data_IF_601126799801
#
_entry.id   IF_601126799801
#
_cell.length_a   1.000
_cell.length_b   1.000
_cell.length_c   1.000
_cell.angle_alpha   90.00
_cell.angle_beta   90.00
_cell.angle_gamma   90.00
#
_symmetry.space_group_name_H-M   'P 1'
#
loop_
_entity.id
_entity.type
_entity.pdbx_description
1 polymer ?
#
# COMPACT_ATOMS: atom_id res chain seq x y z
N UNK A 1 24.33 7.80 12.17
CA UNK A 1 24.32 9.23 11.43
C UNK A 1 23.33 8.49 10.09
N UNK A 2 22.79 9.44 9.88
CA UNK A 2 22.08 9.87 8.94
C UNK A 2 22.61 9.28 7.06
N UNK A 3 22.15 8.59 6.18
CA UNK A 3 23.26 8.33 4.78
C UNK A 3 22.34 8.54 4.03
N UNK A 4 22.37 8.81 2.85
CA UNK A 4 21.39 9.31 1.77
C UNK A 4 20.98 7.77 1.13
N UNK A 5 20.32 7.48 1.03
CA UNK A 5 19.28 6.17 0.34
C UNK A 5 19.98 6.31 -1.03
N UNK A 6 19.71 4.96 -1.10
CA UNK A 6 20.75 5.16 -2.95
C UNK A 6 19.30 4.55 -3.45
N UNK A 7 18.62 5.33 -3.88
CA UNK A 7 17.31 5.70 -4.99
C UNK A 7 17.42 5.74 -5.92
N UNK A 8 17.07 5.39 -7.01
CA UNK A 8 17.00 5.39 -9.18
C UNK A 8 16.35 6.29 -9.28
N UNK A 9 16.97 7.61 -8.45
CA UNK A 9 16.26 9.05 -8.33
C UNK A 9 16.26 9.98 -10.03
N UNK A 10 17.36 9.09 -10.88
CA UNK A 10 17.07 9.21 -12.54
C UNK A 10 16.30 8.76 -13.44
N UNK A 11 15.91 7.39 -13.02
CA UNK A 11 14.76 6.51 -13.60
C UNK A 11 13.38 7.45 -13.33
N UNK A 12 13.40 7.89 -11.99
CA UNK A 12 12.16 8.34 -11.95
C UNK A 12 11.78 9.85 -12.40
N UNK A 13 12.93 10.89 -12.61
CA UNK A 13 12.97 11.89 -13.28
C UNK A 13 13.29 11.50 -14.73
N UNK A 14 13.55 10.40 -15.60
CA UNK A 14 13.31 10.33 -16.80
C UNK A 14 11.73 10.09 -17.00
N UNK A 15 10.98 9.37 -16.13
CA UNK A 15 9.54 9.07 -16.09
C UNK A 15 8.68 9.81 -15.96
N UNK A 16 8.71 10.89 -15.27
CA UNK A 16 7.57 12.27 -14.52
C UNK A 16 8.64 13.21 -16.13
N UNK A 17 9.38 12.97 -16.40
CA UNK A 17 9.78 14.07 -17.91
C UNK A 17 8.98 14.01 -18.90
N UNK A 18 9.10 12.21 -19.09
CA UNK A 18 7.90 11.71 -20.05
C UNK A 18 6.47 11.86 -20.45
N UNK A 19 5.80 11.60 -19.17
CA UNK A 19 4.59 11.86 -18.36
C UNK A 19 4.30 13.57 -18.57
N UNK A 20 5.03 14.34 -18.28
CA UNK A 20 5.28 15.76 -18.04
C UNK A 20 4.79 15.78 -20.11
N UNK A 21 5.47 15.74 -20.58
CA UNK A 21 5.58 15.46 -22.22
C UNK A 21 3.96 14.99 -22.59
N UNK A 22 3.91 14.04 -22.12
CA UNK A 22 2.68 13.14 -22.87
C UNK A 22 1.51 14.42 -22.45
N UNK A 23 0.91 14.44 -21.02
CA UNK A 23 0.48 15.21 -20.59
C UNK A 23 0.13 16.51 -21.62
N UNK A 24 1.41 17.08 -21.60
CA UNK A 24 1.13 18.83 -22.46
C UNK A 24 1.00 18.53 -24.10
N UNK A 25 1.36 17.07 -24.62
CA UNK A 25 0.48 17.16 -26.03
C UNK A 25 -0.95 16.53 -26.04
N UNK A 26 -1.34 16.00 -24.93
CA UNK A 26 -2.57 15.46 -24.91
C UNK A 26 -3.89 17.05 -24.23
N UNK A 27 -3.08 17.66 -24.07
CA UNK A 27 -3.64 19.16 -23.29
C UNK A 27 -3.65 20.05 -24.17
N UNK A 28 -2.66 20.17 -25.69
CA UNK A 28 -2.54 21.01 -26.38
C UNK A 28 -3.48 22.08 -26.64
N UNK A 29 -3.39 22.83 -27.63
CA UNK A 29 -4.45 23.61 -27.88
C UNK A 29 -5.20 22.80 -28.73
N UNK A 30 -4.25 22.65 -29.89
CA UNK A 30 -4.57 21.89 -31.11
C UNK A 30 -5.34 20.36 -30.87
N UNK A 31 -4.96 19.76 -29.57
CA UNK A 31 -5.93 18.45 -29.16
C UNK A 31 -7.12 19.37 -28.70
N UNK A 32 -7.12 20.11 -28.17
CA UNK A 32 -8.09 20.73 -27.69
C UNK A 32 -9.38 20.98 -28.67
N UNK A 33 -8.51 21.73 -30.05
CA UNK A 33 -9.36 22.47 -30.91
C UNK A 33 -10.30 20.97 -31.77
N UNK A 34 -9.25 20.07 -32.08
CA UNK A 34 -9.68 18.65 -32.58
C UNK A 34 -11.04 18.04 -32.09
N UNK A 35 -11.11 18.29 -30.77
CA UNK A 35 -11.98 17.61 -29.85
C UNK A 35 -13.43 18.90 -29.98
N UNK A 36 -13.35 19.96 -30.09
CA UNK A 36 -13.95 20.78 -30.09
C UNK A 36 -14.62 20.43 -31.56
N UNK A 37 -14.12 20.39 -32.49
CA UNK A 37 -14.26 20.39 -33.90
C UNK A 37 -15.12 18.77 -33.99
N UNK A 38 -14.62 18.14 -33.11
CA UNK A 38 -15.34 16.64 -33.38
C UNK A 38 -17.00 16.64 -32.69
N UNK A 39 -17.57 17.60 -32.47
CA UNK A 39 -18.43 17.76 -31.40
C UNK A 39 -18.88 17.61 -29.81
N UNK A 40 -17.15 17.39 -29.62
CA UNK A 40 -17.04 17.48 -28.25
C UNK A 40 -16.39 16.05 -28.06
N UNK A 41 -16.90 15.06 -28.60
CA UNK A 41 -16.68 13.56 -28.07
C UNK A 41 -14.42 13.47 -28.88
N UNK A 42 -14.01 13.20 -27.74
CA UNK A 42 -12.65 12.68 -27.75
C UNK A 42 -12.76 11.30 -28.24
N UNK A 43 -12.35 11.12 -29.43
CA UNK A 43 -11.83 9.79 -30.21
C UNK A 43 -11.16 8.96 -29.59
N UNK A 44 -10.12 9.65 -28.62
CA UNK A 44 -9.64 8.70 -27.85
C UNK A 44 -9.74 9.13 -26.13
N UNK A 45 -10.54 8.67 -25.17
CA UNK A 45 -11.02 9.13 -24.10
C UNK A 45 -9.97 8.80 -23.69
N UNK A 46 -9.12 7.60 -23.00
CA UNK A 46 -8.66 7.15 -22.49
C UNK A 46 -7.05 7.04 -23.31
N UNK A 47 -5.65 7.81 -23.47
CA UNK A 47 -4.81 7.54 -23.80
C UNK A 47 -4.01 6.61 -22.82
N UNK A 48 -3.74 5.17 -23.83
CA UNK A 48 -2.69 4.44 -23.07
C UNK A 48 -1.38 4.86 -22.51
N UNK A 49 -0.78 5.44 -23.07
CA UNK A 49 0.06 5.86 -22.92
C UNK A 49 -0.05 7.04 -21.50
N UNK A 50 -0.68 7.77 -21.65
CA UNK A 50 -0.91 8.16 -19.96
C UNK A 50 -0.92 7.41 -19.09
N UNK A 51 -1.60 6.71 -19.39
CA UNK A 51 -1.90 5.68 -18.32
C UNK A 51 -1.10 4.83 -17.89
N UNK A 52 -0.20 4.30 -18.77
CA UNK A 52 0.88 4.02 -18.30
C UNK A 52 1.87 4.63 -17.42
N UNK A 53 2.37 5.83 -18.14
CA UNK A 53 3.24 6.90 -17.69
C UNK A 53 3.15 7.10 -16.12
N UNK A 54 1.37 7.57 -15.79
CA UNK A 54 0.82 7.94 -14.86
C UNK A 54 1.30 6.83 -13.58
N UNK A 55 0.17 5.67 -14.18
CA UNK A 55 0.97 4.49 -12.95
C UNK A 55 2.45 4.52 -12.92
N UNK A 56 3.11 4.33 -13.39
CA UNK A 56 4.96 4.46 -13.34
C UNK A 56 5.04 5.13 -12.43
N UNK A 57 4.84 6.32 -11.97
CA UNK A 57 5.29 7.20 -11.20
C UNK A 57 4.15 7.36 -9.81
N UNK A 58 2.78 7.56 -10.16
CA UNK A 58 2.01 7.92 -8.66
C UNK A 58 1.35 6.49 -8.32
N UNK A 59 1.19 5.64 -9.61
CA UNK A 59 -0.01 4.35 -9.03
C UNK A 59 -0.90 4.45 -9.34
N UNK A 60 -2.26 3.52 -8.77
CA UNK A 60 -3.34 3.93 -8.54
C UNK A 60 -3.87 5.16 -7.83
N UNK A 61 -3.16 5.85 -7.40
CA UNK A 61 -4.10 7.59 -6.95
C UNK A 61 -4.43 8.39 -7.52
N UNK A 62 -5.14 9.28 -6.59
CA UNK A 62 -5.72 10.44 -7.06
C UNK A 62 -4.79 11.34 -7.90
N UNK A 63 -3.57 11.59 -7.96
CA UNK A 63 -2.92 11.72 -8.68
C UNK A 63 -3.28 11.50 -10.11
N UNK A 64 -2.92 10.29 -10.44
CA UNK A 64 -3.06 9.32 -11.41
C UNK A 64 -4.37 9.59 -12.45
N UNK A 65 -5.88 9.68 -11.34
CA UNK A 65 -6.93 10.33 -12.10
C UNK A 65 -7.12 11.51 -12.61
N UNK A 66 -6.85 12.07 -11.25
CA UNK A 66 -5.96 14.25 -11.81
C UNK A 66 -5.49 14.38 -13.49
N UNK A 67 -4.80 13.50 -13.43
CA UNK A 67 -4.10 13.42 -14.76
C UNK A 67 -5.15 12.99 -16.17
N UNK A 68 -5.87 11.87 -15.84
CA UNK A 68 -7.40 11.44 -16.54
C UNK A 68 -8.04 12.38 -16.73
N UNK A 69 -8.68 12.78 -15.74
CA UNK A 69 -9.73 13.77 -15.68
C UNK A 69 -9.69 15.05 -16.24
N UNK A 70 -8.20 15.66 -16.04
CA UNK A 70 -7.78 16.47 -16.70
C UNK A 70 -7.60 16.42 -18.23
N UNK A 71 -7.17 15.07 -18.78
CA UNK A 71 -6.84 15.25 -20.15
C UNK A 71 -8.31 14.73 -21.01
N UNK A 72 -8.95 13.95 -20.33
CA UNK A 72 -10.32 14.07 -20.83
C UNK A 72 -11.69 15.17 -20.91
N UNK A 73 -11.47 15.93 -19.78
CA UNK A 73 -12.72 17.12 -19.87
C UNK A 73 -11.94 18.36 -20.08
N UNK A 74 -10.74 18.81 -20.55
CA UNK A 74 -10.12 19.60 -20.94
C UNK A 74 -10.29 20.83 -19.78
N UNK A 75 -10.65 20.43 -18.29
CA UNK A 75 -10.90 21.83 -17.82
C UNK A 75 -9.29 22.55 -17.38
N UNK A 76 -9.26 23.71 -17.61
CA UNK A 76 -8.02 24.41 -17.65
C UNK A 76 -7.23 24.85 -16.03
N UNK A 77 -7.82 24.65 -15.11
CA UNK A 77 -8.13 25.03 -13.95
C UNK A 77 -6.84 23.68 -13.20
N UNK A 78 -7.71 22.33 -13.96
CA UNK A 78 -7.23 21.18 -13.14
C UNK A 78 -5.82 20.91 -14.16
N UNK A 79 -5.85 21.28 -15.46
CA UNK A 79 -4.89 21.01 -16.40
C UNK A 79 -3.62 22.16 -15.36
N UNK A 80 -3.41 22.76 -15.47
CA UNK A 80 -2.55 24.37 -14.69
C UNK A 80 -2.59 23.55 -13.43
N UNK A 81 -3.17 23.02 -12.60
CA UNK A 81 -2.82 22.56 -11.38
C UNK A 81 -2.03 20.86 -11.46
N UNK A 82 -2.40 19.89 -12.52
CA UNK A 82 -1.26 18.93 -12.91
C UNK A 82 -0.25 19.19 -13.74
N UNK A 83 -0.25 20.54 -13.92
CA UNK A 83 1.06 20.92 -14.18
C UNK A 83 2.08 21.51 -13.54
N UNK A 84 1.41 22.06 -12.72
CA UNK A 84 2.63 22.88 -11.07
C UNK A 84 2.76 21.50 -10.36
N UNK A 85 1.92 20.43 -9.96
CA UNK A 85 2.21 19.50 -9.31
C UNK A 85 3.30 18.45 -9.73
N UNK A 86 2.93 18.20 -11.27
CA UNK A 86 4.30 17.54 -11.91
C UNK A 86 5.81 18.01 -11.89
N UNK A 87 5.45 19.71 -12.20
CA UNK A 87 6.66 20.49 -12.25
C UNK A 87 7.31 20.67 -11.11
N UNK A 88 6.12 20.53 -9.79
CA UNK A 88 6.70 20.78 -8.77
C UNK A 88 7.42 19.52 -8.23
N UNK A 89 6.90 18.76 -8.41
CA UNK A 89 7.62 17.13 -8.27
C UNK A 89 8.87 16.70 -8.45
N UNK A 90 9.32 17.03 -9.98
CA UNK A 90 10.54 16.66 -10.66
C UNK A 90 11.55 17.92 -10.21
N UNK A 91 11.33 19.16 -9.62
CA UNK A 91 12.28 20.57 -9.34
C UNK A 91 12.82 19.96 -7.88
N UNK A 92 11.86 19.26 -7.20
CA UNK A 92 11.97 18.95 -5.38
C UNK A 92 12.85 17.48 -5.53
N UNK A 93 12.17 16.74 -6.79
CA UNK A 93 13.28 15.59 -6.71
C UNK A 93 14.70 15.49 -7.31
N UNK A 94 15.08 16.71 -8.29
CA UNK A 94 15.65 17.52 -8.69
C UNK A 94 16.93 18.11 -7.94
N UNK A 95 16.47 18.62 -7.02
CA UNK A 95 17.37 20.00 -5.74
C UNK A 95 17.38 18.81 -4.75
N UNK A 96 16.75 17.89 -3.93
CA UNK A 96 16.95 17.57 -3.23
C UNK A 96 16.69 15.72 -3.00
N UNK A 97 16.23 15.33 -3.50
CA UNK A 97 16.06 14.05 -3.94
C UNK A 97 14.88 13.50 -3.71
N UNK A 98 14.54 12.35 -4.02
CA UNK A 98 13.71 11.33 -4.32
C UNK A 98 12.64 11.06 -3.04
N UNK A 99 13.82 10.62 -1.44
CA UNK A 99 13.14 10.73 -0.12
C UNK A 99 12.52 11.79 0.42
N UNK A 100 13.03 12.78 -0.19
CA UNK A 100 12.63 14.21 0.55
C UNK A 100 11.21 14.88 -0.29
N UNK A 101 10.85 14.45 -1.28
CA UNK A 101 9.80 14.71 -2.09
C UNK A 101 8.79 13.56 -1.64
N UNK A 102 9.14 12.70 -1.25
CA UNK A 102 7.87 11.53 -0.76
C UNK A 102 7.87 12.20 0.84
N UNK A 103 8.82 12.21 1.79
CA UNK A 103 8.44 12.74 3.01
C UNK A 103 7.71 13.88 3.01
N UNK A 104 7.64 15.04 2.05
CA UNK A 104 7.41 16.29 2.15
C UNK A 104 6.33 15.84 1.84
N UNK A 105 5.44 15.15 0.85
CA UNK A 105 4.20 15.14 0.23
C UNK A 105 3.62 14.05 1.88
N UNK A 106 3.89 13.27 2.01
CA UNK A 106 3.46 12.45 3.21
C UNK A 106 3.32 13.00 4.79
N UNK A 107 4.22 14.09 4.85
CA UNK A 107 4.07 15.30 5.90
C UNK A 107 2.84 16.34 5.55
N UNK A 108 2.55 16.59 4.16
CA UNK A 108 1.27 17.29 3.94
C UNK A 108 0.20 16.37 4.13
N UNK A 109 -0.08 15.47 4.09
CA UNK A 109 -0.85 14.50 4.54
C UNK A 109 -1.47 14.59 6.23
N UNK A 110 -0.04 14.33 6.40
CA UNK A 110 -0.49 14.15 8.14
C UNK A 110 -0.70 15.48 8.79
N UNK A 111 -0.05 16.48 8.56
CA UNK A 111 -0.58 17.46 8.54
C UNK A 111 -2.55 18.09 8.52
N UNK A 112 -2.64 17.74 7.30
CA UNK A 112 -3.74 17.97 6.53
C UNK A 112 -4.97 16.90 7.50
N UNK A 113 -4.21 15.76 8.22
CA UNK A 113 -5.27 14.85 8.84
C UNK A 113 -5.34 15.91 10.49
N UNK A 114 -4.42 15.80 11.07
CA UNK A 114 -4.08 16.82 12.32
C UNK A 114 -4.83 18.11 12.42
N UNK A 115 -4.84 18.72 11.10
CA UNK A 115 -5.13 20.33 11.57
C UNK A 115 -6.77 20.23 10.83
N UNK A 116 -7.33 18.94 10.10
CA UNK A 116 -8.40 19.29 9.47
C UNK A 116 -8.72 19.75 8.30
N UNK A 117 -7.46 20.47 7.66
CA UNK A 117 -7.33 21.41 6.34
C UNK A 117 -6.70 20.95 5.45
N UNK A 118 -7.69 20.78 4.42
CA UNK A 118 -7.45 20.07 2.99
C UNK A 118 -5.79 20.67 2.68
N UNK A 119 -4.93 19.89 2.36
CA UNK A 119 -3.82 20.57 1.79
C UNK A 119 -3.94 20.71 0.13
N UNK A 120 -2.96 21.20 -0.22
CA UNK A 120 -3.13 22.33 -1.86
C UNK A 120 -2.41 21.37 -2.76
N UNK A 121 -1.88 19.87 -2.30
CA UNK A 121 -1.07 18.68 -2.35
C UNK A 121 -2.40 18.05 -2.68
N UNK A 122 -3.05 17.93 -2.14
CA UNK A 122 -4.22 16.81 -2.08
C UNK A 122 -4.71 16.86 -3.66
N UNK A 123 -4.84 15.54 -4.07
CA UNK A 123 -5.64 15.40 -5.38
C UNK A 123 -7.06 15.98 -5.43
N UNK A 124 -7.81 16.79 -6.32
CA UNK A 124 -9.30 16.79 -6.77
C UNK A 124 -9.85 15.56 -7.18
N UNK A 125 -9.47 14.61 -7.84
CA UNK A 125 -10.44 13.29 -7.92
C UNK A 125 -9.57 12.09 -6.97
N UNK A 126 -9.34 12.67 -5.24
CA UNK A 126 -9.41 11.92 -4.62
C UNK A 126 -10.29 10.84 -4.34
N UNK A 127 -11.76 10.78 -4.76
CA UNK A 127 -12.70 9.92 -5.12
C UNK A 127 -13.43 10.20 -6.26
N UNK A 128 -14.13 9.22 -6.64
CA UNK A 128 -15.16 9.68 -8.04
C UNK A 128 -15.91 10.31 -7.51
N UNK A 129 -15.55 11.77 -8.76
CA UNK A 129 -16.66 12.78 -8.91
C UNK A 129 -17.10 12.66 -10.04
N UNK A 130 -18.27 13.55 -9.98
CA UNK A 130 -19.35 13.46 -11.18
C UNK A 130 -18.60 15.11 -11.95
N UNK A 131 -18.55 15.53 -13.37
CA UNK A 131 -18.33 16.29 -13.86
C UNK A 131 -18.10 17.96 -13.23
N UNK A 132 -19.95 17.24 -12.47
CA UNK A 132 -20.54 18.98 -11.98
C UNK A 132 -19.76 19.12 -10.57
N UNK A 133 -19.51 17.83 -9.32
CA UNK A 133 -18.70 18.35 -8.68
C UNK A 133 -17.17 18.80 -8.92
N UNK A 134 -16.97 18.30 -9.80
CA UNK A 134 -15.46 18.22 -10.20
C UNK A 134 -14.82 19.79 -10.41
N UNK A 135 -16.12 20.49 -11.25
CA UNK A 135 -15.91 21.66 -11.44
C UNK A 135 -16.38 22.84 -10.20
N UNK A 136 -16.96 22.10 -9.57
CA UNK A 136 -17.50 23.08 -8.15
C UNK A 136 -16.18 23.27 -7.40
N UNK A 137 -15.71 21.67 -7.39
CA UNK A 137 -14.23 21.78 -6.60
C UNK A 137 -12.46 22.58 -7.09
N UNK A 138 -13.28 22.66 -8.13
CA UNK A 138 -12.47 23.41 -9.79
C UNK A 138 -12.14 25.04 -8.26
N UNK A 139 -13.48 25.54 -8.66
CA UNK A 139 -13.79 27.01 -8.42
C UNK A 139 -13.28 27.14 -7.13
N UNK A 140 -13.56 26.21 -6.11
CA UNK A 140 -13.71 26.58 -4.66
C UNK A 140 -12.27 26.39 -3.99
N UNK A 141 -11.88 27.14 -2.80
CA UNK A 141 -10.66 27.24 -1.95
C UNK A 141 -10.90 26.79 -0.80
N UNK A 142 -9.88 25.84 -0.40
CA UNK A 142 -9.53 25.72 0.78
C UNK A 142 -10.63 24.23 1.19
N UNK A 143 -11.54 24.85 2.53
CA UNK A 143 -11.83 23.18 3.16
C UNK A 143 -13.39 23.37 2.21
N UNK A 144 -13.74 24.50 1.45
CA UNK A 144 -14.84 24.45 0.60
C UNK A 144 -15.19 23.62 -0.24
N UNK A 145 -14.05 22.80 -1.50
CA UNK A 145 -13.17 22.61 -1.98
C UNK A 145 -13.78 21.09 -1.80
N UNK A 146 -13.94 20.14 -0.56
CA UNK A 146 -14.24 19.02 0.08
C UNK A 146 -15.32 18.65 0.31
N UNK A 147 -16.39 19.75 0.22
CA UNK A 147 -17.99 19.17 0.37
C UNK A 147 -18.01 19.40 2.18
N UNK A 148 -18.69 18.51 2.67
CA UNK A 148 -19.27 18.64 4.25
C UNK A 148 -18.02 18.32 5.17
N UNK A 149 -18.16 18.29 5.96
CA UNK A 149 -17.28 18.01 7.29
C UNK A 149 -16.70 16.74 7.36
N UNK A 150 -17.61 15.43 7.47
CA UNK A 150 -17.76 14.12 7.03
C UNK A 150 -17.11 13.66 5.30
N UNK A 151 -17.19 14.04 4.75
CA UNK A 151 -16.83 14.09 3.26
C UNK A 151 -15.11 14.74 3.52
N UNK A 152 -15.07 15.80 3.89
CA UNK A 152 -13.72 16.62 4.45
C UNK A 152 -12.93 15.69 4.66
N UNK A 153 -13.24 14.96 5.88
CA UNK A 153 -12.52 14.06 7.14
C UNK A 153 -12.20 12.41 6.28
N UNK A 154 -13.07 11.69 5.26
CA UNK A 154 -12.92 10.92 4.32
C UNK A 154 -11.39 11.07 3.33
N UNK A 155 -12.26 12.07 3.03
CA UNK A 155 -10.78 12.30 1.58
C UNK A 155 -9.54 12.50 2.41
N UNK A 156 -9.44 13.64 3.40
CA UNK A 156 -8.31 13.93 4.25
C UNK A 156 -7.20 12.10 4.49
N UNK A 157 -8.51 11.73 5.24
CA UNK A 157 -7.83 9.93 5.52
C UNK A 157 -7.89 9.47 4.12
N UNK A 158 -8.26 9.07 3.26
CA UNK A 158 -7.43 8.77 1.97
C UNK A 158 -6.29 9.46 1.32
N UNK A 159 -6.19 10.22 1.30
CA UNK A 159 -5.15 11.11 1.07
C UNK A 159 -3.76 10.57 1.68
N UNK A 160 -4.00 10.48 3.15
CA UNK A 160 -3.03 9.77 3.89
C UNK A 160 -2.93 8.31 3.48
N UNK A 161 -3.92 7.96 2.98
CA UNK A 161 -3.34 6.43 2.18
C UNK A 161 -2.86 6.50 1.22
N UNK A 162 -3.29 7.26 0.51
CA UNK A 162 -2.71 7.30 -1.02
C UNK A 162 -1.28 7.70 -0.72
N UNK A 163 -1.15 8.33 0.46
CA UNK A 163 0.53 9.35 0.18
C UNK A 163 1.76 7.75 0.57
N UNK A 164 1.05 7.00 1.47
CA UNK A 164 1.83 5.88 2.07
C UNK A 164 1.72 4.95 1.74
N UNK A 165 0.98 4.43 0.45
CA UNK A 165 0.70 3.58 -0.63
C UNK A 165 1.98 4.03 -1.56
N UNK A 166 1.93 5.55 -1.85
CA UNK A 166 2.89 5.52 -2.93
C UNK A 166 4.23 5.90 -2.56
N UNK A 167 4.19 5.92 -1.29
CA UNK A 167 5.87 5.50 -0.18
C UNK A 167 6.16 3.89 -0.80
N UNK A 168 5.11 3.33 -0.55
CA UNK A 168 5.24 1.87 -0.76
C UNK A 168 6.00 1.75 -2.11
N UNK A 169 5.25 1.63 -2.43
CA UNK A 169 5.01 2.09 -4.56
C UNK A 169 6.74 2.77 -4.80
N UNK A 170 6.63 3.76 -4.31
CA UNK A 170 8.58 4.27 -4.83
C UNK A 170 9.30 3.54 -3.98
N UNK A 171 9.36 3.15 -2.94
CA UNK A 171 10.33 2.06 -2.47
C UNK A 171 10.45 0.82 -2.97
N UNK A 172 9.52 0.49 -3.60
CA UNK A 172 9.83 -0.94 -3.96
C UNK A 172 10.32 -0.58 -5.52
N UNK A 173 9.36 0.16 -6.28
CA UNK A 173 10.36 0.26 -7.88
C UNK A 173 11.40 1.61 -7.79
N UNK A 174 11.57 2.40 -7.15
CA UNK A 174 12.82 3.05 -7.36
C UNK A 174 14.37 2.92 -6.17
N UNK A 175 13.76 2.41 -5.62
CA UNK A 175 14.53 1.94 -4.13
C UNK A 175 15.08 0.39 -4.44
N UNK A 176 15.40 -0.31 -5.52
CA UNK A 176 15.96 -1.33 -5.50
C UNK A 176 17.37 -1.94 -5.17
N UNK A 177 18.65 -0.62 -4.85
CA UNK A 177 19.67 -0.25 -4.68
C UNK A 177 19.86 0.05 -3.37
N UNK A 178 18.78 0.44 -2.58
CA UNK A 178 18.50 0.46 -1.21
C UNK A 178 18.24 -0.83 -0.33
N UNK A 179 18.98 -1.30 0.67
CA UNK A 179 18.75 -2.42 1.47
C UNK A 179 17.26 -2.34 2.32
N UNK A 180 17.13 -0.87 2.79
CA UNK A 180 16.23 -0.88 3.60
C UNK A 180 14.89 -0.50 2.76
N UNK A 181 14.86 -1.05 1.71
CA UNK A 181 13.63 -0.32 0.37
C UNK A 181 12.54 -1.71 1.16
N UNK A 182 12.78 -2.53 0.88
CA UNK A 182 11.38 -3.53 1.29
C UNK A 182 11.17 -3.46 2.70
N UNK A 183 11.71 -3.45 3.51
CA UNK A 183 11.60 -3.23 5.23
C UNK A 183 10.76 -1.39 5.64
N UNK A 184 11.09 -0.57 4.43
CA UNK A 184 10.51 1.03 4.63
C UNK A 184 8.79 0.59 3.88
N UNK A 185 9.21 -0.16 2.80
CA UNK A 185 7.47 -0.43 1.73
C UNK A 185 6.50 -1.24 2.86
N UNK A 186 7.28 -2.04 3.56
CA UNK A 186 6.45 -3.37 4.21
C UNK A 186 5.71 -2.42 5.38
N UNK A 187 6.78 -1.34 6.38
CA UNK A 187 6.33 -0.64 7.06
C UNK A 187 5.26 0.47 6.56
N UNK A 188 5.21 0.91 5.31
CA UNK A 188 4.37 2.06 4.89
C UNK A 188 3.09 1.19 4.84
N UNK A 189 2.84 0.12 4.49
CA UNK A 189 1.60 -0.59 4.51
C UNK A 189 1.02 -1.36 5.80
N UNK A 190 1.53 -1.27 6.70
CA UNK A 190 1.64 -2.45 8.08
C UNK A 190 1.25 -0.70 9.30
N UNK A 191 2.26 -0.12 9.02
CA UNK A 191 2.38 1.26 9.98
C UNK A 191 2.78 2.68 9.40
N UNK A 192 1.93 3.24 8.55
CA UNK A 192 2.10 4.22 7.99
C UNK A 192 2.84 5.02 8.36
N UNK A 193 2.62 5.62 10.14
CA UNK A 193 3.59 6.26 11.01
C UNK A 193 4.91 6.25 11.21
N UNK A 194 5.42 4.99 11.34
CA UNK A 194 6.70 3.90 11.68
C UNK A 194 7.10 4.29 10.22
N UNK A 195 6.96 4.10 8.85
CA UNK A 195 6.75 3.74 7.70
C UNK A 195 7.97 4.99 7.33
N UNK A 196 6.92 6.75 7.37
CA UNK A 196 7.45 7.73 6.86
C UNK A 196 8.22 7.98 8.31
N UNK A 197 8.34 7.97 9.46
CA UNK A 197 9.28 8.10 10.08
C UNK A 197 10.87 7.16 9.77
N UNK A 198 10.97 6.45 8.81
CA UNK A 198 11.83 5.81 8.68
C UNK A 198 12.78 6.25 7.35
N UNK A 199 11.93 6.96 6.45
CA UNK A 199 12.41 7.76 5.81
C UNK A 199 13.79 9.02 6.22
N UNK A 200 13.31 9.57 7.77
CA UNK A 200 14.14 10.38 8.13
C UNK A 200 15.45 10.21 8.59
N UNK A 201 15.53 8.47 8.16
CA UNK A 201 17.46 8.32 8.16
C UNK A 201 18.47 8.52 6.89
N UNK A 202 17.42 9.16 5.96
CA UNK A 202 18.33 9.87 4.83
C UNK A 202 18.74 11.24 5.22
N UNK A 203 20.08 11.62 4.83
CA UNK A 203 20.45 12.67 5.02
C UNK A 203 19.77 14.12 4.88
N UNK A 204 19.25 13.85 3.30
CA UNK A 204 18.40 14.93 2.86
C UNK A 204 17.15 15.39 3.32
N UNK A 205 16.07 14.48 4.18
CA UNK A 205 15.20 14.17 4.75
C UNK A 205 15.89 14.93 5.79
N UNK A 206 16.56 14.17 6.72
CA UNK A 206 17.14 15.07 8.17
C UNK A 206 17.68 16.47 8.08
N UNK A 207 18.15 16.77 7.07
CA UNK A 207 18.67 18.12 6.58
C UNK A 207 17.32 19.22 6.42
N UNK A 208 16.74 18.83 6.25
CA UNK A 208 14.93 19.44 5.93
C UNK A 208 14.26 19.78 7.32
N UNK A 209 15.26 19.48 8.04
CA UNK A 209 14.10 19.41 9.46
C UNK A 209 13.48 19.06 10.26
N UNK A 210 13.39 17.71 9.76
CA UNK A 210 12.86 16.55 10.56
C UNK A 210 12.60 16.37 11.70
N UNK A 211 11.57 16.19 12.37
CA UNK A 211 11.51 16.27 13.91
C UNK A 211 12.64 15.02 14.58
N UNK A 212 13.27 15.00 14.89
CA UNK A 212 14.48 14.04 15.18
C UNK A 212 13.98 13.37 16.02
N UNK A 213 13.05 12.58 15.90
CA UNK A 213 12.43 11.39 16.76
C UNK A 213 12.97 9.90 15.82
N UNK A 214 13.82 9.53 16.72
CA UNK A 214 14.35 8.16 16.32
C UNK A 214 13.66 6.85 16.98
N UNK A 215 13.12 6.63 18.06
CA UNK A 215 12.03 5.92 18.45
C UNK A 215 12.28 5.06 17.82
N UNK A 216 11.32 5.26 16.46
CA UNK A 216 10.93 4.23 15.39
C UNK A 216 11.60 3.25 15.28
N UNK A 217 13.33 3.19 15.16
CA UNK A 217 14.16 2.21 15.16
C UNK A 217 14.30 1.19 16.23
N UNK A 218 13.52 1.59 17.77
CA UNK A 218 13.41 0.88 18.71
C UNK A 218 12.35 -0.20 18.71
N UNK A 219 11.28 0.63 17.54
CA UNK A 219 10.20 0.05 17.59
C UNK A 219 10.20 -1.19 16.48
N UNK A 220 10.92 -0.53 15.30
CA UNK A 220 10.89 -1.77 14.16
C UNK A 220 11.74 -3.14 14.58
N UNK A 221 13.16 -2.63 15.32
CA UNK A 221 13.80 -3.76 15.63
C UNK A 221 13.18 -4.68 16.55
N UNK A 222 12.36 -4.02 17.55
CA UNK A 222 11.56 -5.20 18.16
C UNK A 222 10.36 -5.96 16.82
N UNK A 223 9.65 -5.22 16.45
CA UNK A 223 9.13 -6.00 15.85
C UNK A 223 9.84 -7.45 14.99
N UNK A 224 10.94 -6.84 14.56
CA UNK A 224 11.89 -7.98 13.49
C UNK A 224 12.17 -9.22 14.56
N UNK A 225 13.02 -8.92 16.03
CA UNK A 225 13.29 -9.47 16.66
C UNK A 225 12.18 -10.76 17.04
N UNK A 226 10.60 -10.04 17.17
CA UNK A 226 9.40 -11.09 17.45
C UNK A 226 9.21 -12.34 16.05
N UNK A 227 9.54 -11.63 14.95
CA UNK A 227 9.21 -11.95 13.69
C UNK A 227 10.24 -12.88 13.48
N UNK A 228 11.47 -13.09 13.85
CA UNK A 228 12.98 -13.96 13.85
C UNK A 228 12.45 -15.15 15.21
N UNK A 229 11.37 -14.71 16.12
CA UNK A 229 11.88 -15.83 17.28
C UNK A 229 10.48 -16.89 16.88
N UNK A 230 9.20 -16.22 15.99
CA UNK A 230 8.41 -16.85 15.08
C UNK A 230 8.97 -17.79 14.36
N UNK A 231 10.04 -17.60 13.58
CA UNK A 231 10.78 -17.97 12.32
C UNK A 231 11.60 -19.53 12.87
N UNK A 232 12.43 -18.92 14.15
CA UNK A 232 12.69 -20.01 14.79
C UNK A 232 12.07 -20.53 15.78
N UNK A 233 10.78 -20.85 15.83
CA UNK A 233 9.96 -21.36 16.79
C UNK A 233 9.66 -22.31 15.57
N UNK A 234 8.91 -21.90 14.06
CA UNK A 234 9.07 -22.96 13.25
C UNK A 234 10.23 -23.96 12.87
N UNK A 235 11.05 -23.47 13.03
CA UNK A 235 12.22 -24.53 12.55
C UNK A 235 12.39 -25.73 13.79
N UNK A 236 12.24 -25.19 14.73
CA UNK A 236 12.28 -26.16 16.33
C UNK A 236 11.15 -26.79 16.31
N UNK A 237 9.91 -26.52 15.41
CA UNK A 237 8.49 -27.42 15.73
C UNK A 237 8.49 -27.84 14.13
N UNK A 238 9.02 -27.73 13.05
CA UNK A 238 9.44 -28.70 12.04
C UNK A 238 9.55 -30.38 12.04
N UNK A 239 8.43 -31.05 12.36
CA UNK A 239 8.64 -32.45 12.07
C UNK A 239 9.81 -32.78 10.90
N UNK A 240 10.62 -33.29 11.27
CA UNK A 240 11.77 -34.05 10.66
C UNK A 240 11.46 -34.91 9.33
N UNK A 241 10.16 -34.83 9.29
CA UNK A 241 9.57 -35.97 8.04
C UNK A 241 9.57 -34.99 6.97
N UNK A 242 9.55 -33.59 6.56
CA UNK A 242 9.23 -33.04 5.41
C UNK A 242 10.59 -32.67 5.07
N UNK A 243 11.72 -33.52 4.97
CA UNK A 243 12.27 -32.70 4.12
C UNK A 243 12.43 -33.38 2.88
N UNK A 244 12.01 -32.27 2.20
CA UNK A 244 11.36 -32.58 0.88
C UNK A 244 12.43 -33.13 0.10
N UNK A 245 12.64 -34.10 -0.98
CA UNK A 245 12.92 -34.53 -1.42
C UNK A 245 14.31 -33.68 -2.25
N UNK A 246 15.48 -33.55 -2.21
CA UNK A 246 16.78 -32.52 -2.65
C UNK A 246 16.45 -31.92 -4.05
N UNK A 247 15.02 -32.18 -4.80
CA UNK A 247 15.19 -31.57 -6.49
C UNK A 247 13.91 -31.06 -6.65
N UNK A 248 13.31 -30.52 -5.63
CA UNK A 248 11.99 -29.91 -6.21
C UNK A 248 11.93 -28.10 -6.15
N UNK A 249 11.69 -27.55 -6.87
CA UNK A 249 11.57 -26.64 -6.91
C UNK A 249 10.58 -25.42 -6.05
N UNK A 250 11.87 -25.44 -4.85
CA UNK A 250 11.60 -25.14 -3.52
C UNK A 250 10.69 -23.71 -3.11
N UNK A 251 10.20 -22.82 -3.64
CA UNK A 251 9.99 -21.56 -3.09
C UNK A 251 8.15 -21.35 -2.59
N UNK A 252 7.83 -21.12 -2.94
CA UNK A 252 6.34 -21.39 -3.22
C UNK A 252 5.62 -22.62 -1.87
N UNK A 253 5.47 -24.13 -2.21
CA UNK A 253 5.37 -24.63 -1.45
C UNK A 253 5.93 -24.76 0.12
N UNK A 254 7.38 -24.83 -0.02
CA UNK A 254 7.44 -24.06 1.67
C UNK A 254 6.88 -23.09 2.43
N UNK A 255 6.70 -21.79 1.65
CA UNK A 255 5.95 -20.85 2.19
C UNK A 255 4.42 -21.06 2.24
N UNK A 256 3.83 -22.01 1.48
CA UNK A 256 2.57 -22.31 1.60
C UNK A 256 2.50 -23.48 3.19
N UNK A 257 3.64 -24.30 3.31
CA UNK A 257 3.42 -25.04 4.34
C UNK A 257 3.35 -24.50 5.53
N UNK A 258 4.27 -23.26 5.93
CA UNK A 258 4.76 -22.69 6.93
C UNK A 258 3.29 -21.40 7.08
N UNK A 259 2.81 -20.86 6.03
CA UNK A 259 1.36 -20.04 6.04
C UNK A 259 0.27 -21.15 6.85
N UNK A 260 0.36 -22.17 6.75
CA UNK A 260 -1.01 -22.74 7.22
C UNK A 260 -0.80 -23.51 8.59
N UNK A 261 0.69 -23.26 8.84
CA UNK A 261 1.17 -23.88 10.30
C UNK A 261 0.99 -22.65 11.01
N UNK A 262 1.24 -21.36 10.59
CA UNK A 262 1.00 -19.84 11.44
C UNK A 262 -0.18 -19.51 11.44
N UNK A 263 -1.01 -19.87 10.20
CA UNK A 263 -2.79 -19.75 10.28
C UNK A 263 -3.20 -20.36 11.18
N UNK A 264 -3.16 -21.72 11.52
CA UNK A 264 -3.49 -22.73 12.60
C UNK A 264 -3.42 -22.47 14.42
N UNK A 265 -1.87 -21.51 14.25
CA UNK A 265 -1.51 -21.60 15.56
C UNK A 265 -1.70 -20.62 15.80
N UNK A 266 -2.29 -19.04 14.74
CA UNK A 266 -2.76 -18.00 15.26
C UNK A 266 -3.59 -17.91 16.16
N UNK A 267 -4.86 -19.15 15.33
CA UNK A 267 -6.30 -19.08 16.36
C UNK A 267 -6.13 -19.79 17.23
N UNK A 268 -5.33 -20.67 17.54
CA UNK A 268 -5.01 -21.49 18.91
C UNK A 268 -4.65 -20.20 19.75
N UNK A 269 -3.68 -19.27 19.70
CA UNK A 269 -3.38 -18.44 20.58
C UNK A 269 -4.28 -17.55 20.92
N UNK A 270 -5.05 -17.27 19.93
CA UNK A 270 -6.27 -16.04 20.06
C UNK A 270 -7.48 -16.97 21.21
N UNK A 271 -7.66 -17.85 20.74
CA UNK A 271 -8.63 -18.30 21.35
C UNK A 271 -7.77 -19.14 23.07
N UNK A 272 -6.69 -19.35 22.86
CA UNK A 272 -6.40 -19.40 24.44
C UNK A 272 -6.03 -18.38 25.64
N UNK A 273 -6.13 -17.14 24.78
CA UNK A 273 -5.79 -15.46 25.25
C UNK A 273 -7.65 -15.11 25.50
N UNK A 274 -8.37 -15.56 24.91
CA UNK A 274 -9.70 -15.03 24.73
C UNK A 274 -10.36 -14.39 26.22
N UNK A 275 -10.44 -15.34 27.21
CA UNK A 275 -10.62 -14.76 28.26
C UNK A 275 -9.98 -14.47 29.16
N UNK A 276 -8.41 -13.88 29.04
CA UNK A 276 -7.28 -13.27 29.35
C UNK A 276 -7.36 -11.94 29.09
N UNK A 277 -6.47 -11.07 30.45
CA UNK A 277 -6.55 -9.85 30.25
C UNK A 277 -5.66 -9.76 29.39
N UNK A 278 -5.87 -8.61 28.28
CA UNK A 278 -3.81 -9.21 26.96
C UNK A 278 -4.24 -7.08 27.05
N UNK A 279 -3.81 -6.43 26.84
CA UNK A 279 -2.98 -5.22 26.35
C UNK A 279 -3.47 -4.85 24.44
N UNK A 280 -3.72 -3.75 24.41
CA UNK A 280 -3.99 -3.63 22.92
C UNK A 280 -2.37 -3.41 22.52
N UNK A 281 -2.25 -4.28 20.61
CA UNK A 281 -0.96 -3.89 20.38
C UNK A 281 -0.61 -2.99 20.23
N UNK A 282 -1.06 -1.79 19.91
CA UNK A 282 -0.95 -0.16 19.83
C UNK A 282 -0.10 -0.01 20.77
N UNK A 283 -0.62 -0.10 21.96
CA UNK A 283 0.07 0.07 23.54
C UNK A 283 1.09 -0.39 23.79
N UNK A 284 1.58 -1.74 23.28
CA UNK A 284 2.38 -2.34 23.41
C UNK A 284 3.46 -1.75 22.55
N UNK A 285 3.21 -1.36 21.15
CA UNK A 285 4.30 -0.97 20.22
C UNK A 285 4.58 1.03 20.67
N UNK A 286 3.88 1.72 21.43
CA UNK A 286 4.45 2.16 21.86
C UNK A 286 5.48 2.87 22.96
N UNK A 287 5.13 1.87 23.30
CA UNK A 287 6.34 0.85 24.74
C UNK A 287 7.39 1.05 24.32
N UNK A 288 7.29 -0.08 23.33
CA UNK A 288 9.00 -0.15 22.70
C UNK A 288 9.27 1.03 22.23
N UNK A 289 8.86 1.96 21.73
CA UNK A 289 9.54 3.69 22.11
C UNK A 289 10.05 3.61 23.11
N UNK A 290 10.00 3.20 24.38
CA UNK A 290 10.65 3.96 25.35
C UNK A 290 11.36 3.10 26.40
N UNK A 291 12.66 3.20 26.83
CA UNK A 291 13.88 2.80 27.08
C UNK A 291 13.26 1.83 28.53
N UNK A 292 12.18 2.50 29.33
CA UNK A 292 11.82 1.62 30.89
C UNK A 292 10.58 0.84 30.76
N UNK A 293 10.06 0.17 30.45
CA UNK A 293 8.60 -0.40 29.82
C UNK A 293 9.19 -1.80 29.77
N UNK A 294 8.66 -2.58 30.86
CA UNK A 294 8.61 -4.27 30.95
C UNK A 294 7.48 -4.87 29.61
N UNK A 295 6.67 -4.29 29.28
CA UNK A 295 5.25 -4.56 28.59
C UNK A 295 6.27 -5.45 27.71
N UNK A 296 7.43 -5.33 27.13
CA UNK A 296 8.16 -6.20 26.07
C UNK A 296 8.35 -7.58 26.28
N UNK A 297 8.68 -8.32 27.54
CA UNK A 297 9.00 -8.83 28.19
C UNK A 297 8.03 -10.32 28.17
N UNK A 298 6.76 -9.95 27.32
CA UNK A 298 5.43 -11.15 26.89
C UNK A 298 6.29 -12.67 26.21
N UNK A 299 5.48 -13.35 26.46
CA UNK A 299 5.86 -14.88 25.89
C UNK A 299 5.20 -15.00 24.42
N UNK A 300 6.23 -15.45 23.88
CA UNK A 300 5.86 -15.17 21.90
C UNK A 300 4.57 -15.04 21.54
N UNK A 301 3.56 -16.04 21.86
CA UNK A 301 2.28 -16.56 21.65
C UNK A 301 1.25 -15.68 22.71
N UNK A 302 2.16 -14.97 23.41
CA UNK A 302 0.65 -14.06 24.26
C UNK A 302 0.98 -12.79 23.99
N UNK A 303 2.08 -12.37 22.90
CA UNK A 303 2.33 -10.92 22.68
C UNK A 303 1.23 -10.40 21.87
N UNK A 304 0.49 -9.17 21.72
CA UNK A 304 -0.28 -8.75 21.26
C UNK A 304 0.12 -8.21 19.77
N UNK A 305 1.70 -7.93 19.90
CA UNK A 305 2.54 -7.43 18.81
C UNK A 305 2.47 -7.79 17.33
N UNK A 306 2.95 -9.36 18.69
CA UNK A 306 3.72 -10.70 17.23
C UNK A 306 2.30 -10.74 16.86
N UNK A 307 1.17 -11.55 17.42
CA UNK A 307 -0.06 -11.73 17.53
C UNK A 307 -0.72 -10.97 15.90
N UNK A 308 -0.98 -9.84 16.55
CA UNK A 308 -0.94 -8.54 15.53
C UNK A 308 -0.43 -8.50 13.67
N UNK A 309 0.98 -8.62 13.67
CA UNK A 309 2.23 -8.58 12.93
C UNK A 309 1.80 -10.57 11.94
N UNK A 310 1.68 -11.07 13.10
CA UNK A 310 1.53 -12.78 12.36
C UNK A 310 0.17 -12.51 11.18
N UNK A 311 -0.52 -12.03 12.03
CA UNK A 311 -2.32 -11.85 11.47
C UNK A 311 -1.86 -11.14 10.41
N UNK A 312 -1.14 -10.21 10.24
CA UNK A 312 -1.14 -9.05 8.78
C UNK A 312 -0.50 -9.52 8.05
N UNK A 313 0.88 -10.65 8.05
CA UNK A 313 1.20 -11.42 7.60
C UNK A 313 0.94 -12.32 6.35
N UNK A 314 -0.41 -12.95 7.45
CA UNK A 314 -1.07 -13.59 6.69
C UNK A 314 -2.22 -13.08 5.76
N UNK A 315 -3.18 -12.05 6.19
CA UNK A 315 -4.18 -11.65 5.40
C UNK A 315 -4.40 -10.31 5.03
N UNK A 316 -3.15 -9.16 5.63
CA UNK A 316 -2.80 -8.25 4.97
C UNK A 316 -3.62 -7.57 6.11
N UNK A 317 -3.41 -6.13 6.15
CA UNK A 317 -3.78 -4.74 6.53
C UNK A 317 -5.58 -5.05 6.74
N UNK A 318 -6.15 -5.47 5.95
CA UNK A 318 -7.59 -4.63 5.77
C UNK A 318 -8.37 -6.00 6.25
N UNK A 319 -7.83 -7.03 5.73
CA UNK A 319 -8.70 -8.33 6.20
C UNK A 319 -8.05 -8.81 7.54
N UNK A 320 -7.12 -8.53 7.98
CA UNK A 320 -6.84 -8.70 9.54
C UNK A 320 -6.89 -7.97 10.63
N UNK A 321 -7.68 -6.93 10.83
CA UNK A 321 -8.44 -5.87 11.32
C UNK A 321 -9.70 -6.87 11.86
N UNK A 322 -10.52 -7.38 11.08
CA UNK A 322 -11.23 -8.49 11.95
C UNK A 322 -10.79 -9.22 12.84
N UNK A 323 -9.78 -9.69 12.85
CA UNK A 323 -9.25 -10.19 13.59
C UNK A 323 -8.71 -9.40 14.79
N UNK A 324 -7.90 -8.69 14.57
CA UNK A 324 -6.98 -8.35 15.71
C UNK A 324 -8.04 -7.08 16.48
N UNK A 325 -8.93 -6.12 16.00
CA UNK A 325 -9.61 -5.21 16.29
C UNK A 325 -10.73 -6.67 17.36
N UNK A 326 -11.42 -7.55 16.55
CA UNK A 326 -12.45 -8.51 17.71
C UNK A 326 -11.62 -9.05 18.43
N UNK A 327 -10.44 -9.49 18.64
CA UNK A 327 -9.95 -9.63 19.88
C UNK A 327 -9.71 -8.79 20.69
N UNK A 328 -8.91 -7.40 19.94
CA UNK A 328 -8.73 -6.58 21.17
C UNK A 328 -9.86 -5.77 21.95
N UNK A 329 -11.01 -5.59 21.07
CA UNK A 329 -12.81 -5.14 21.69
C UNK A 329 -13.41 -6.21 22.08
N UNK A 330 -12.75 -7.50 22.25
CA UNK A 330 -13.58 -8.59 22.60
C UNK A 330 -14.53 -9.16 22.28
N UNK A 331 -15.31 -8.46 20.55
CA UNK A 331 -16.46 -8.56 20.08
C UNK A 331 -16.11 -9.76 19.40
N UNK A 332 -16.88 -10.74 19.82
CA UNK A 332 -16.90 -12.55 19.21
C UNK A 332 -17.52 -12.45 17.58
N UNK A 333 -18.24 -11.54 17.62
CA UNK A 333 -18.84 -11.83 15.86
C UNK A 333 -17.65 -10.85 14.90
N UNK A 334 -17.09 -10.29 15.51
CA UNK A 334 -16.19 -9.82 14.63
C UNK A 334 -14.86 -10.69 14.25
N UNK A 335 -14.60 -11.32 15.63
CA UNK A 335 -13.30 -11.85 15.49
C UNK A 335 -13.72 -13.45 15.05
N UNK A 336 -15.11 -13.79 15.04
CA UNK A 336 -15.37 -15.34 14.17
C UNK A 336 -15.29 -14.57 12.50
N UNK A 337 -15.62 -13.78 12.35
CA UNK A 337 -15.55 -13.43 10.82
C UNK A 337 -14.12 -13.32 10.04
N UNK A 338 -13.47 -12.32 11.06
CA UNK A 338 -11.60 -12.71 10.67
C UNK A 338 -11.74 -14.05 10.76
N UNK A 339 -11.68 -14.93 11.65
CA UNK A 339 -11.27 -16.65 11.48
C UNK A 339 -11.25 -17.35 10.14
N UNK A 340 -12.74 -17.06 9.96
CA UNK A 340 -13.50 -17.30 8.41
C UNK A 340 -12.82 -16.60 7.66
N UNK A 341 -12.02 -15.92 7.24
CA UNK A 341 -11.29 -15.03 6.19
C UNK A 341 -9.97 -15.72 6.19
N UNK A 342 -9.68 -15.95 7.72
CA UNK A 342 -8.51 -16.49 7.68
C UNK A 342 -8.59 -18.11 6.77
N UNK A 343 -9.28 -18.41 7.89
CA UNK A 343 -9.75 -20.45 7.18
C UNK A 343 -9.67 -20.20 5.53
N UNK A 344 -10.80 -19.32 5.00
CA UNK A 344 -10.81 -19.05 3.48
C UNK A 344 -9.53 -19.15 2.88
N UNK A 345 -8.75 -17.93 3.06
CA UNK A 345 -7.57 -18.04 2.49
C UNK A 345 -6.25 -19.35 3.27
N UNK A 346 -6.69 -20.16 3.69
CA UNK A 346 -5.65 -21.15 3.87
C UNK A 346 -6.03 -22.53 3.56
N UNK A 347 -7.42 -22.43 2.82
CA UNK A 347 -8.15 -23.54 2.09
C UNK A 347 -7.70 -23.15 0.90
N UNK A 348 -7.68 -21.80 0.40
CA UNK A 348 -6.89 -21.56 -1.07
C UNK A 348 -5.70 -21.78 -1.19
N UNK A 349 -4.39 -21.61 -0.25
CA UNK A 349 -3.36 -21.86 -0.42
C UNK A 349 -3.39 -23.96 0.21
N UNK A 350 -3.85 -24.58 0.11
CA UNK A 350 -4.51 -25.80 0.17
C UNK A 350 -4.45 -26.40 -1.17
N UNK A 351 -5.56 -25.75 -1.60
CA UNK A 351 -6.04 -26.16 -3.09
C UNK A 351 -4.94 -26.05 -3.91
N UNK A 352 -4.59 -24.79 -3.83
CA UNK A 352 -4.32 -23.30 -5.26
C UNK A 352 -2.80 -22.88 -5.12
N UNK A 353 -2.38 -22.97 -3.51
CA UNK A 353 -1.08 -22.85 -3.64
C UNK A 353 -0.82 -21.30 -3.30
N UNK A 354 0.12 -21.18 -2.05
CA UNK A 354 0.27 -19.78 -1.85
C UNK A 354 0.55 -18.45 -2.61
N UNK A 355 1.46 -18.94 -4.07
CA UNK A 355 1.16 -18.08 -4.99
C UNK A 355 -0.15 -17.27 -5.57
N UNK A 356 -1.08 -18.18 -6.18
CA UNK A 356 -2.14 -18.07 -6.31
C UNK A 356 -3.13 -17.55 -5.54
N UNK A 357 -2.95 -17.44 -4.18
CA UNK A 357 -3.91 -17.04 -2.64
C UNK A 357 -4.31 -15.45 -3.09
N UNK A 358 -3.29 -14.51 -3.52
CA UNK A 358 -3.62 -13.19 -3.34
C UNK A 358 -4.82 -12.81 -4.47
N UNK A 359 -4.20 -13.66 -5.96
CA UNK A 359 -5.17 -13.57 -7.03
C UNK A 359 -6.89 -14.25 -6.53
N UNK A 360 -7.35 -15.01 -5.98
CA UNK A 360 -8.01 -15.97 -5.62
C UNK A 360 -8.78 -14.89 -4.72
N UNK A 361 -8.41 -14.36 -3.80
CA UNK A 361 -8.73 -13.94 -2.83
C UNK A 361 -9.26 -12.38 -3.56
N UNK A 362 -8.50 -11.81 -4.67
CA UNK A 362 -9.23 -10.76 -5.15
C UNK A 362 -10.39 -10.80 -6.03
N UNK A 363 -10.34 -12.37 -7.07
CA UNK A 363 -11.48 -11.91 -7.77
C UNK A 363 -12.83 -12.06 -6.75
N UNK A 364 -12.87 -12.78 -5.16
CA UNK A 364 -13.82 -13.01 -4.94
C UNK A 364 -14.56 -11.98 -4.44
N UNK A 365 -13.46 -11.11 -3.74
CA UNK A 365 -13.68 -9.16 -3.61
C UNK A 365 -13.44 -8.42 -4.57
N UNK A 366 -13.50 -8.60 -5.56
CA UNK A 366 -13.79 -8.13 -6.68
C UNK A 366 -15.51 -7.56 -6.97
N UNK A 367 -15.49 -6.89 -7.08
CA UNK A 367 -17.26 -5.87 -7.10
C UNK A 367 -17.03 -6.00 -8.77
N UNK A 368 -16.33 -6.49 -9.62
CA UNK A 368 -16.68 -6.44 -10.77
C UNK A 368 -17.63 -5.20 -11.70
N UNK A 369 -17.00 -5.25 -12.99
CA UNK A 369 -17.83 -3.61 -13.62
C UNK A 369 -19.15 -3.30 -14.09
N UNK A 370 -19.85 -4.36 -13.92
CA UNK A 370 -21.21 -4.79 -14.01
C UNK A 370 -21.64 -4.30 -12.99
N UNK A 371 -21.19 -4.75 -12.07
CA UNK A 371 -21.98 -4.59 -10.60
C UNK A 371 -21.70 -3.48 -10.16
N UNK A 372 -20.84 -2.28 -10.38
CA UNK A 372 -20.54 -1.51 -9.93
C UNK A 372 -20.98 -0.31 -10.95
N UNK A 373 -21.79 -0.57 -11.96
CA UNK A 373 -22.77 0.09 -12.63
C UNK A 373 -24.19 0.15 -12.22
N UNK A 374 -24.78 -0.43 -11.71
CA UNK A 374 -26.24 -1.19 -11.11
C UNK A 374 -25.70 -0.35 -9.04
N UNK A 375 -24.54 0.04 -8.82
CA UNK A 375 -25.12 0.27 -7.62
C UNK A 375 -25.25 2.02 -7.62
N UNK A 376 -25.10 2.76 -6.42
CA UNK A 376 -24.85 4.09 -6.13
C UNK A 376 -23.62 4.54 -6.02
N UNK A 377 -23.17 5.66 -6.37
CA UNK A 377 -22.01 6.08 -6.35
C UNK A 377 -21.06 6.22 -5.23
N UNK A 378 -21.96 6.04 -3.80
CA UNK A 378 -21.43 5.77 -2.61
C UNK A 378 -20.84 4.53 -2.54
N UNK A 379 -21.87 3.61 -2.74
CA UNK A 379 -21.43 2.18 -2.83
C UNK A 379 -20.31 1.42 -3.76
N UNK A 380 -20.38 2.44 -4.94
CA UNK A 380 -19.34 1.96 -5.81
C UNK A 380 -18.10 2.86 -5.17
N UNK A 381 -18.17 3.82 -4.83
CA UNK A 381 -16.74 4.62 -4.18
C UNK A 381 -15.98 3.56 -2.99
N UNK A 382 -17.36 3.46 -1.64
CA UNK A 382 -16.99 2.30 -0.92
C UNK A 382 -16.47 1.24 -1.21
N UNK A 383 -16.55 0.18 -2.42
CA UNK A 383 -16.67 -1.21 -2.98
C UNK A 383 -15.03 -1.02 -3.68
N UNK A 384 -15.08 0.37 -4.31
CA UNK A 384 -13.27 0.12 -4.88
C UNK A 384 -12.18 0.54 -4.22
N UNK A 385 -12.11 1.49 -3.04
CA UNK A 385 -11.77 1.38 -2.04
C UNK A 385 -11.40 0.44 -1.33
N UNK A 386 -12.30 -0.64 -0.83
CA UNK A 386 -11.89 -1.99 -0.24
C UNK A 386 -10.99 -2.76 -0.97
N UNK A 387 -11.55 -3.22 -2.29
CA UNK A 387 -10.60 -3.67 -3.33
C UNK A 387 -9.05 -2.99 -3.77
N UNK A 388 -8.96 -1.84 -3.17
CA UNK A 388 -7.44 -1.18 -3.04
C UNK A 388 -6.90 -1.55 -1.95
N UNK A 389 -7.72 -1.25 -1.14
CA UNK A 389 -7.11 -1.61 0.45
C UNK A 389 -7.00 -3.47 0.92
N UNK A 390 -7.58 -3.90 -0.14
CA UNK A 390 -7.16 -5.94 -0.43
C UNK A 390 -5.95 -6.01 -0.86
N UNK A 391 -5.83 -5.51 -2.29
CA UNK A 391 -4.73 -5.22 -3.24
C UNK A 391 -3.72 -4.93 -2.23
N UNK A 392 -3.50 -3.78 -1.51
CA UNK A 392 -2.70 -3.11 -0.83
C UNK A 392 -2.08 -4.52 0.96
N UNK A 393 -2.79 -4.68 0.89
CA UNK A 393 -2.89 -5.93 2.01
C UNK A 393 -2.14 -7.19 1.65
N UNK A 394 -2.57 -7.46 0.34
CA UNK A 394 -1.61 -8.88 -0.07
C UNK A 394 -0.53 -8.80 -0.65
N UNK A 395 -0.05 -7.31 -1.04
CA UNK A 395 1.03 -6.75 -1.61
C UNK A 395 2.01 -6.87 -0.21
N UNK A 396 1.29 -6.53 0.90
CA UNK A 396 1.97 -6.90 2.31
C UNK A 396 2.06 -7.97 2.88
N UNK A 397 1.14 -8.78 2.05
CA UNK A 397 1.25 -10.46 2.68
C UNK A 397 2.49 -11.10 2.05
N UNK A 398 2.79 -10.68 0.41
CA UNK A 398 3.76 -11.25 -0.30
C UNK A 398 5.30 -10.50 -0.23
N UNK A 399 4.99 -9.45 0.60
CA UNK A 399 6.35 -8.55 1.48
C UNK A 399 6.94 -9.35 2.73
N UNK A 400 5.89 -10.43 3.54
CA UNK A 400 6.37 -10.64 4.53
C UNK A 400 6.59 -12.23 4.40
N UNK A 401 6.18 -12.95 3.38
CA UNK A 401 6.18 -14.57 3.15
C UNK A 401 6.98 -14.57 2.07
N UNK A 402 7.92 -13.88 0.85
CA UNK A 402 8.46 -14.45 -0.06
C UNK A 402 9.38 -14.24 0.04
N UNK A 403 10.71 -15.07 0.28
CA UNK A 403 12.13 -14.51 0.68
C UNK A 403 13.24 -14.43 -0.35
N UNK A 404 12.46 -14.41 -1.86
CA UNK A 404 13.27 -13.50 -3.19
C UNK A 404 12.42 -12.21 -2.82
N UNK A 405 13.64 -10.96 -2.53
CA UNK A 405 13.42 -9.88 -2.72
C UNK A 405 13.46 -9.30 -4.23
N UNK A 406 13.86 -9.81 -5.11
CA UNK A 406 13.35 -9.67 -6.64
C UNK A 406 12.02 -9.55 -6.91
N UNK A 407 11.68 -10.85 -6.70
CA UNK A 407 10.10 -11.82 -6.99
C UNK A 407 9.11 -10.82 -5.81
N UNK A 408 9.51 -10.82 -4.94
CA UNK A 408 8.47 -10.30 -3.82
C UNK A 408 8.54 -8.78 -4.38
N UNK A 409 9.26 -7.74 -4.88
CA UNK A 409 9.14 -6.44 -5.10
C UNK A 409 8.49 -6.78 -6.29
N UNK A 410 8.72 -7.14 -7.26
CA UNK A 410 8.07 -7.48 -8.64
C UNK A 410 6.31 -7.67 -8.50
N UNK A 411 5.98 -8.85 -7.22
CA UNK A 411 4.87 -9.28 -6.77
C UNK A 411 4.17 -7.76 -6.63
N UNK A 412 4.42 -7.70 -5.43
CA UNK A 412 3.82 -6.35 -4.66
C UNK A 412 3.54 -5.58 -5.31
N UNK A 413 4.28 -5.07 -6.69
CA UNK A 413 4.19 -3.64 -7.52
C UNK A 413 2.79 -4.39 -7.92
N UNK A 414 2.99 -5.12 -8.78
CA UNK A 414 1.47 -5.54 -9.50
C UNK A 414 0.47 -5.89 -8.90
N UNK A 415 0.54 -6.06 -7.45
CA UNK A 415 -0.70 -5.61 -6.75
C UNK A 415 -0.99 -4.32 -6.24
N UNK A 416 0.33 -3.59 -5.90
CA UNK A 416 -0.23 -2.23 -5.28
C UNK A 416 -1.12 -1.32 -6.24
N UNK A 417 -0.58 -1.93 -8.11
CA UNK A 417 -1.10 -1.37 -9.20
C UNK A 417 -2.22 -1.96 -9.51
N UNK A 418 -2.93 -2.99 -8.82
CA UNK A 418 -3.66 -3.66 -8.81
C UNK A 418 -3.94 -4.22 -10.03
N UNK A 419 -2.83 -4.57 -10.74
CA UNK A 419 -3.01 -5.10 -12.16
C UNK A 419 -3.05 -6.90 -12.08
N UNK A 420 -4.03 -7.39 -11.45
CA UNK A 420 -4.34 -8.81 -11.53
C UNK A 420 -3.77 -9.76 -12.49
N UNK A 421 -3.39 -9.65 -13.53
CA UNK A 421 -2.90 -10.16 -15.01
C UNK A 421 -1.46 -9.90 -15.09
N UNK A 422 -0.97 -9.25 -14.78
CA UNK A 422 0.46 -9.08 -14.40
C UNK A 422 0.80 -9.68 -13.44
N UNK A 423 -0.05 -9.69 -12.12
CA UNK A 423 0.64 -10.50 -11.11
C UNK A 423 0.37 -11.89 -11.29
N UNK A 424 -0.62 -12.55 -12.28
CA UNK A 424 -1.01 -14.00 -12.49
C UNK A 424 0.43 -14.09 -13.77
N UNK A 425 0.91 -13.34 -14.69
CA UNK A 425 2.24 -13.51 -15.71
C UNK A 425 2.85 -13.93 -14.45
N UNK A 426 3.09 -13.05 -13.64
CA UNK A 426 4.72 -13.84 -12.77
C UNK A 426 4.67 -14.31 -11.93
N UNK A 427 3.17 -15.14 -12.11
CA UNK A 427 3.21 -16.29 -11.09
C UNK A 427 3.06 -17.43 -12.10
N UNK A 428 2.51 -17.63 -13.15
CA UNK A 428 2.80 -18.61 -14.40
C UNK A 428 4.20 -18.41 -14.52
N UNK A 429 4.68 -17.31 -14.81
CA UNK A 429 6.44 -17.07 -15.04
C UNK A 429 7.38 -18.43 -14.22
N UNK A 430 6.64 -18.28 -13.00
CA UNK A 430 7.69 -19.34 -12.01
C UNK A 430 7.68 -20.59 -12.28
N UNK A 431 6.10 -20.87 -12.60
CA UNK A 431 6.24 -22.08 -13.31
C UNK A 431 6.48 -22.85 -14.36
N UNK A 432 6.54 -22.14 -15.53
CA UNK A 432 7.18 -22.64 -16.36
C UNK A 432 8.98 -22.31 -16.60
N UNK A 433 9.48 -21.76 -15.69
CA UNK A 433 10.95 -21.85 -15.24
C UNK A 433 11.30 -23.03 -13.89
N UNK A 434 10.31 -23.43 -13.37
CA UNK A 434 10.06 -24.79 -12.65
C UNK A 434 10.44 -26.15 -13.62
N UNK A 435 9.53 -25.98 -14.64
CA UNK A 435 9.46 -27.07 -15.88
C UNK A 435 10.78 -27.37 -16.79
N UNK A 436 11.75 -26.55 -16.59
CA UNK A 436 12.65 -26.14 -17.49
C UNK A 436 13.67 -26.82 -17.25
N UNK A 437 14.05 -26.67 -16.01
CA UNK A 437 14.83 -27.92 -15.66
C UNK A 437 14.88 -28.97 -14.86
#
# INVERSE_FOLDING_TARGET
MSTNFNMDTTGFLQTINKLERRFDELTSRESQRRVYENDGVNPEPLDHRLYVLAHEVFTNTGWSMDLFSAAACFDVTLMDECRRFLQGSASVVRRYGLPVWLYDLMNASTLAAYTGEPSDRMPKCIRILTPRELAIRGMAKGRKRYGSKKQRKEDVWQFVRETHRLGAFTMLKWGEREPRSLSIARMMLTDPGIGMSMLRDDAGVDGMGAVPDYRYRRVVAYEEDLMDQVGRWDDDHRNGAETVDGNDDHGFTAVGARYLRDGERLVEAYEHLWNKETPRSRDVLLSAGNRDDNRRDMPLWQNPVMLRNLAISLLGSALASDLIVGFEDRDRRMFDRGVEQLREAMTIVKEDGFAMMPKLLIDRYDPGVESLLYCSEEESESRQRLFRDLCEGLACVVLHRVSDDARSRRMAIALIECETGAYEELVSDCDEAACQK
#
